data_IF_575316260067
#
_entry.id   IF_575316260067
#
_cell.length_a   1.000
_cell.length_b   1.000
_cell.length_c   1.000
_cell.angle_alpha   90.00
_cell.angle_beta   90.00
_cell.angle_gamma   90.00
#
_symmetry.space_group_name_H-M   'P 1'
#
loop_
_entity.id
_entity.type
_entity.pdbx_description
1 polymer ?
#
# COMPACT_ATOMS: atom_id res chain seq x y z
N UNK A 1 2.19 30.01 -5.14
CA UNK A 1 2.55 31.16 -4.21
C UNK A 1 2.12 31.50 -3.12
N UNK A 2 2.67 31.75 -1.63
CA UNK A 2 2.15 31.13 -0.57
C UNK A 2 1.18 32.66 -0.30
N UNK A 3 0.27 32.40 0.88
CA UNK A 3 -0.66 33.90 1.32
C UNK A 3 0.37 34.70 1.44
N UNK A 4 1.09 34.86 1.81
CA UNK A 4 2.45 35.74 2.46
C UNK A 4 3.10 36.65 1.54
N UNK A 5 3.38 35.95 0.36
CA UNK A 5 3.95 36.79 -1.16
C UNK A 5 3.08 37.26 -1.61
N UNK A 6 0.74 36.92 -1.66
CA UNK A 6 0.22 37.67 -2.03
C UNK A 6 0.29 39.59 -1.06
N UNK A 7 -0.45 39.06 0.25
CA UNK A 7 -0.18 40.00 1.57
C UNK A 7 1.20 41.32 1.43
N UNK A 8 2.18 40.67 0.63
CA UNK A 8 3.96 41.79 0.51
C UNK A 8 3.13 42.52 -0.67
N UNK A 9 2.90 42.09 -1.54
CA UNK A 9 2.81 42.35 -2.74
C UNK A 9 1.28 43.11 -2.94
N UNK A 10 0.04 43.10 -1.95
CA UNK A 10 -0.44 44.39 -1.75
C UNK A 10 -0.35 45.42 -1.09
N UNK A 11 0.60 45.17 0.24
CA UNK A 11 0.78 46.25 0.60
C UNK A 11 1.66 47.27 0.61
N UNK A 12 2.40 46.69 -0.41
CA UNK A 12 3.84 47.45 -1.49
C UNK A 12 2.82 48.20 -2.84
N UNK A 13 1.41 48.24 -2.32
CA UNK A 13 0.82 48.73 -4.12
C UNK A 13 0.00 49.97 -3.64
N UNK A 14 -0.57 50.57 -2.65
CA UNK A 14 -1.03 51.35 -2.15
C UNK A 14 -0.88 52.54 -2.52
N UNK A 15 -0.03 52.72 -3.66
CA UNK A 15 0.38 53.90 -4.50
C UNK A 15 0.01 53.57 -5.91
N UNK A 16 -0.80 52.80 -6.55
CA UNK A 16 -1.15 52.43 -7.64
C UNK A 16 -2.79 53.04 -7.65
N UNK A 17 -2.85 53.38 -9.09
CA UNK A 17 -4.35 53.64 -9.43
C UNK A 17 -5.18 52.32 -9.74
N UNK A 18 -6.46 52.41 -9.43
CA UNK A 18 -7.13 50.98 -9.67
C UNK A 18 -6.65 50.58 -10.65
N UNK A 19 -6.46 50.86 -12.28
CA UNK A 19 -6.19 50.63 -13.39
C UNK A 19 -5.12 50.08 -13.41
N UNK A 20 -3.70 50.93 -12.72
CA UNK A 20 -2.51 50.66 -12.57
C UNK A 20 -2.73 48.88 -12.40
N UNK A 21 -3.43 48.86 -11.08
CA UNK A 21 -3.14 47.86 -10.19
C UNK A 21 -4.03 46.36 -10.73
N UNK A 22 -5.20 46.54 -11.44
CA UNK A 22 -5.74 45.57 -13.01
C UNK A 22 -5.24 44.79 -13.70
N UNK A 23 -4.07 45.95 -14.12
CA UNK A 23 -3.46 45.54 -15.20
C UNK A 23 -2.13 45.00 -15.03
N UNK A 24 -2.04 45.29 -13.80
CA UNK A 24 -0.65 44.40 -13.56
C UNK A 24 -0.90 42.98 -12.91
N UNK A 25 -1.97 42.69 -11.75
CA UNK A 25 -2.36 41.83 -11.94
C UNK A 25 -2.86 40.50 -12.96
N UNK A 26 -3.57 41.18 -14.10
CA UNK A 26 -3.75 40.74 -15.33
C UNK A 26 -2.52 40.35 -15.77
N UNK A 27 -1.46 40.58 -15.70
CA UNK A 27 -0.32 40.28 -16.32
C UNK A 27 0.26 39.04 -15.25
N UNK A 28 -0.03 39.18 -13.89
CA UNK A 28 0.71 38.45 -13.23
C UNK A 28 -0.01 37.18 -13.02
N UNK A 29 -1.61 37.26 -13.29
CA UNK A 29 -2.26 35.85 -14.12
C UNK A 29 -1.96 35.34 -15.08
N UNK A 30 -1.74 35.91 -16.50
CA UNK A 30 -1.74 35.42 -17.22
C UNK A 30 -0.20 35.11 -17.50
N UNK A 31 0.71 35.02 -16.81
CA UNK A 31 2.48 34.72 -16.98
C UNK A 31 2.40 33.46 -16.13
N UNK A 32 1.37 33.57 -14.51
CA UNK A 32 1.09 32.17 -13.80
C UNK A 32 0.11 31.16 -14.83
N UNK A 33 -0.84 31.74 -15.39
CA UNK A 33 -1.33 30.83 -16.19
C UNK A 33 -0.55 29.99 -17.03
N UNK A 34 0.56 31.09 -17.79
CA UNK A 34 1.41 30.36 -18.58
C UNK A 34 2.11 29.45 -18.15
N UNK A 35 2.53 29.62 -16.95
CA UNK A 35 3.77 28.73 -16.11
C UNK A 35 3.08 27.49 -16.05
N UNK A 36 2.00 27.05 -15.64
CA UNK A 36 0.90 26.78 -15.18
C UNK A 36 0.04 26.21 -16.09
N UNK A 37 -0.12 26.16 -17.12
CA UNK A 37 -1.08 25.66 -18.14
C UNK A 37 0.10 24.34 -18.95
N UNK A 38 0.15 23.63 -18.22
CA UNK A 38 0.50 22.24 -19.13
C UNK A 38 -0.56 21.76 -18.93
N UNK A 39 -1.26 21.24 -21.05
CA UNK A 39 -1.99 21.37 -21.54
C UNK A 39 -2.25 19.69 -20.55
N UNK A 40 -3.50 19.59 -19.84
CA UNK A 40 -3.95 18.20 -19.45
C UNK A 40 -3.91 17.71 -20.42
N UNK A 41 -3.92 17.83 -21.69
CA UNK A 41 -3.72 16.45 -22.66
C UNK A 41 -2.50 15.90 -22.79
N UNK A 42 -1.32 16.78 -22.10
CA UNK A 42 -0.09 15.78 -22.14
C UNK A 42 0.30 15.00 -20.75
N UNK A 43 -0.55 15.75 -19.59
CA UNK A 43 -0.19 14.85 -18.66
C UNK A 43 -1.05 13.60 -18.57
N UNK A 44 -0.88 12.51 -19.45
CA UNK A 44 -1.10 10.85 -19.27
C UNK A 44 -0.72 10.62 -18.34
N UNK A 45 -1.19 10.67 -16.73
CA UNK A 45 -0.49 9.81 -15.84
C UNK A 45 0.05 8.50 -16.88
N UNK A 46 1.36 8.18 -16.52
CA UNK A 46 1.63 6.76 -17.12
C UNK A 46 1.17 6.03 -16.35
N UNK A 47 0.17 5.02 -17.19
CA UNK A 47 0.06 4.00 -16.48
C UNK A 47 0.45 2.94 -15.92
N UNK A 48 0.58 3.16 -14.39
CA UNK A 48 1.70 1.85 -14.24
C UNK A 48 1.29 0.41 -14.67
N UNK A 49 2.56 0.50 -14.95
CA UNK A 49 1.62 -1.49 -15.56
C UNK A 49 2.27 -2.07 -14.12
N UNK A 50 1.42 -2.75 -14.09
CA UNK A 50 1.54 -3.64 -12.53
C UNK A 50 0.68 -5.16 -13.15
N UNK A 51 0.90 -6.26 -12.77
CA UNK A 51 0.78 -7.42 -12.74
C UNK A 51 -0.18 -7.48 -11.43
N UNK A 52 -1.47 -8.11 -11.67
CA UNK A 52 -2.30 -8.68 -11.00
C UNK A 52 -2.59 -9.45 -10.33
N UNK A 53 -2.57 -10.53 -9.60
CA UNK A 53 -1.99 -11.68 -9.00
C UNK A 53 -2.92 -11.70 -8.15
N UNK A 54 -3.37 -12.98 -7.66
CA UNK A 54 -3.87 -13.38 -6.61
C UNK A 54 -3.77 -14.86 -5.90
N UNK A 55 -3.74 -15.30 -4.48
CA UNK A 55 -3.51 -16.23 -3.56
C UNK A 55 -3.56 -17.13 -4.57
N UNK A 56 -4.42 -17.62 -5.78
CA UNK A 56 -5.12 -18.90 -6.49
C UNK A 56 -3.61 -18.65 -7.61
N UNK A 57 -3.02 -17.61 -7.70
CA UNK A 57 -2.14 -17.89 -8.74
C UNK A 57 -1.16 -18.77 -8.17
N UNK A 58 0.22 -19.22 -8.89
CA UNK A 58 1.21 -20.30 -8.28
C UNK A 58 2.53 -18.90 -8.01
N UNK A 59 3.02 -19.97 -6.75
CA UNK A 59 3.48 -19.14 -5.33
C UNK A 59 4.65 -18.28 -6.49
N UNK A 60 5.55 -18.90 -7.27
CA UNK A 60 6.40 -18.70 -8.16
C UNK A 60 6.26 -16.88 -8.86
N UNK A 61 4.92 -16.59 -9.21
CA UNK A 61 4.46 -15.69 -9.88
C UNK A 61 5.04 -14.65 -8.91
N UNK A 62 5.06 -14.56 -7.84
CA UNK A 62 5.07 -13.40 -6.96
C UNK A 62 6.97 -13.06 -6.53
N UNK A 63 7.55 -13.99 -7.00
CA UNK A 63 8.60 -14.19 -6.84
C UNK A 63 9.43 -12.96 -7.35
N UNK A 64 10.32 -12.32 -7.27
CA UNK A 64 10.80 -11.16 -8.29
C UNK A 64 10.34 -9.66 -8.38
N UNK A 65 8.86 -9.41 -7.95
CA UNK A 65 7.75 -8.38 -8.08
C UNK A 65 8.04 -7.95 -6.36
N UNK A 66 7.87 -6.63 -6.50
CA UNK A 66 7.82 -5.82 -6.01
C UNK A 66 6.42 -5.46 -5.20
N UNK A 67 5.83 -4.84 -4.11
CA UNK A 67 4.74 -5.10 -3.95
C UNK A 67 3.97 -3.68 -3.98
N UNK A 68 2.94 -3.05 -4.58
CA UNK A 68 2.71 -2.00 -5.10
C UNK A 68 1.51 -1.49 -4.05
N UNK A 69 0.17 -3.04 -3.97
CA UNK A 69 -1.23 -2.42 -3.28
C UNK A 69 -1.64 -4.01 -2.87
N UNK A 70 -2.86 -4.26 -2.32
CA UNK A 70 -3.42 -5.25 -2.08
C UNK A 70 -4.87 -4.74 -2.08
N UNK A 71 -6.30 -5.53 -2.12
CA UNK A 71 -7.28 -5.36 -1.96
C UNK A 71 -7.34 -6.79 -1.40
N UNK A 72 -8.58 -7.33 -0.61
CA UNK A 72 -9.28 -8.55 -0.09
C UNK A 72 -10.98 -8.25 -0.20
N UNK A 73 -11.52 -9.12 -0.96
CA UNK A 73 -13.20 -8.93 -0.88
C UNK A 73 -13.43 -7.46 -1.89
N UNK A 74 -12.33 -7.01 -3.05
CA UNK A 74 -12.28 -5.73 -2.95
C UNK A 74 -12.76 -3.94 -2.46
N UNK A 75 -12.12 -4.49 -1.60
CA UNK A 75 -11.95 -3.65 -0.50
C UNK A 75 -10.12 -3.12 -0.66
N UNK A 76 -9.72 -1.83 -0.74
CA UNK A 76 -8.25 -1.86 -1.27
C UNK A 76 -7.48 -1.84 0.55
N UNK A 77 -6.30 -2.02 0.72
CA UNK A 77 -5.77 -2.57 2.10
C UNK A 77 -4.71 -1.05 1.76
N UNK A 78 -5.03 -0.36 2.77
CA UNK A 78 -3.74 1.05 3.02
C UNK A 78 -2.27 0.59 3.46
N UNK A 79 -1.95 0.28 2.13
CA UNK A 79 -0.66 0.02 2.56
C UNK A 79 0.90 0.61 1.85
N UNK A 80 1.84 0.92 2.00
CA UNK A 80 2.90 1.75 0.94
C UNK A 80 3.49 0.72 0.03
N UNK A 81 3.67 1.15 -1.17
CA UNK A 81 4.48 0.97 -2.06
C UNK A 81 5.81 0.59 -1.79
N UNK A 82 6.02 -0.54 -1.93
CA UNK A 82 7.51 -1.09 -2.24
C UNK A 82 7.63 -1.38 -0.59
N UNK A 83 6.89 -1.90 0.43
CA UNK A 83 6.79 -2.18 1.51
C UNK A 83 7.30 -3.97 1.74
N UNK A 84 7.95 -4.64 2.46
CA UNK A 84 8.92 -5.55 2.51
C UNK A 84 7.10 -7.08 2.88
N UNK A 85 7.31 -7.83 1.99
CA UNK A 85 6.24 -8.91 1.49
C UNK A 85 6.12 -9.87 3.20
N UNK A 86 7.18 -9.44 4.08
CA UNK A 86 6.93 -9.79 5.60
C UNK A 86 5.67 -8.70 6.57
N UNK A 87 5.80 -7.45 5.97
CA UNK A 87 5.08 -6.79 6.42
C UNK A 87 3.47 -6.89 5.82
N UNK A 88 3.38 -6.95 4.71
CA UNK A 88 2.08 -7.62 4.49
C UNK A 88 1.69 -9.03 4.70
N UNK A 89 2.31 -10.07 4.62
CA UNK A 89 1.88 -10.94 5.64
C UNK A 89 1.07 -10.40 7.18
N UNK A 90 1.95 -9.95 7.66
CA UNK A 90 1.28 -9.37 8.82
C UNK A 90 0.30 -8.56 8.73
N UNK A 91 0.39 -7.60 8.08
CA UNK A 91 -1.20 -6.56 7.98
C UNK A 91 -2.33 -7.73 7.24
N UNK A 92 -2.02 -8.14 6.40
CA UNK A 92 -3.00 -9.73 6.06
C UNK A 92 -3.56 -10.87 7.35
N UNK A 93 -2.82 -10.71 8.00
CA UNK A 93 -3.16 -11.51 9.36
C UNK A 93 -3.72 -10.77 10.49
N UNK A 94 -3.32 -9.73 10.51
CA UNK A 94 -3.98 -8.95 11.56
C UNK A 94 -5.97 -8.09 11.15
N UNK A 95 -5.76 -8.41 9.49
CA UNK A 95 -7.04 -8.10 8.71
C UNK A 95 -8.05 -9.41 9.61
N UNK A 96 -7.80 -10.92 9.16
CA UNK A 96 -7.80 -11.87 9.22
C UNK A 96 -8.18 -11.85 10.78
N UNK A 97 -7.82 -11.50 11.63
CA UNK A 97 -7.86 -11.74 13.21
C UNK A 97 -9.06 -11.08 13.27
N UNK A 98 -9.82 -9.81 12.37
CA UNK A 98 -11.03 -9.56 12.93
C UNK A 98 -11.89 -9.99 13.14
N UNK A 99 -11.88 -11.12 11.80
CA UNK A 99 -13.30 -12.28 11.56
C UNK A 99 -13.10 -13.47 12.27
N UNK A 100 -11.63 -14.09 12.49
CA UNK A 100 -11.38 -15.57 12.57
C UNK A 100 -10.05 -15.91 13.87
N UNK A 101 -10.28 -14.42 15.02
CA UNK A 101 -9.38 -14.40 16.02
C UNK A 101 -9.46 -16.06 16.71
N UNK A 102 -10.69 -16.36 17.00
CA UNK A 102 -10.63 -17.70 17.41
C UNK A 102 -9.94 -19.37 16.74
N UNK A 103 -10.05 -19.39 15.26
CA UNK A 103 -9.12 -20.18 14.66
C UNK A 103 -8.16 -19.97 13.96
N UNK A 104 -7.77 -18.52 14.57
CA UNK A 104 -6.19 -18.52 14.48
C UNK A 104 -5.56 -18.58 15.17
N UNK A 105 -6.08 -18.29 16.68
CA UNK A 105 -5.30 -18.76 18.31
C UNK A 105 -5.52 -20.66 17.66
N UNK A 106 -6.05 -21.36 17.78
CA UNK A 106 -6.22 -22.48 17.64
C UNK A 106 -5.33 -23.21 16.91
N UNK A 107 -5.01 -22.52 15.08
CA UNK A 107 -3.99 -23.07 14.71
C UNK A 107 -2.84 -22.93 14.92
N UNK A 108 -2.46 -21.68 15.81
CA UNK A 108 -1.12 -21.01 16.37
C UNK A 108 -0.70 -22.60 17.54
N UNK A 109 -1.94 -22.94 18.13
CA UNK A 109 -1.81 -24.00 19.45
C UNK A 109 -1.85 -25.47 18.85
N UNK A 110 -1.97 -25.66 17.56
CA UNK A 110 -1.85 -26.80 17.35
C UNK A 110 -0.12 -27.17 16.57
N UNK A 111 -0.08 -28.70 17.36
CA UNK A 111 1.45 -29.20 16.55
C UNK A 111 1.11 -29.52 15.27
N UNK A 112 0.22 -29.78 14.93
CA UNK A 112 0.47 -30.34 13.10
C UNK A 112 0.26 -29.14 12.37
N UNK A 113 0.75 -28.12 12.82
CA UNK A 113 0.34 -26.71 11.03
C UNK A 113 1.56 -25.88 11.76
N UNK A 114 2.05 -25.44 10.03
CA UNK A 114 3.49 -24.90 10.15
C UNK A 114 3.89 -23.82 9.57
N UNK A 115 2.29 -22.99 10.09
CA UNK A 115 1.78 -21.58 9.45
C UNK A 115 1.74 -20.77 10.21
N UNK A 116 1.21 -20.82 11.70
CA UNK A 116 1.01 -19.73 12.85
C UNK A 116 1.78 -20.86 14.46
N UNK A 117 2.11 -20.22 14.95
CA UNK A 117 2.87 -20.55 16.19
C UNK A 117 2.49 -19.51 17.40
N UNK A 118 2.12 -20.36 18.44
CA UNK A 118 2.31 -19.85 19.72
C UNK A 118 3.17 -19.71 20.41
N UNK A 119 3.62 -19.11 21.67
CA UNK A 119 4.59 -18.46 22.31
C UNK A 119 5.82 -20.27 22.59
N UNK A 120 5.02 -21.43 22.94
CA UNK A 120 5.51 -22.23 23.01
C UNK A 120 5.43 -23.25 21.98
N UNK A 121 5.39 -23.01 20.85
CA UNK A 121 5.72 -23.56 19.95
C UNK A 121 6.29 -22.91 18.42
N UNK A 122 6.66 -21.57 18.92
CA UNK A 122 7.77 -20.89 18.00
C UNK A 122 9.32 -21.08 17.98
N UNK A 123 10.09 -21.19 16.92
CA UNK A 123 11.42 -21.26 16.81
C UNK A 123 12.43 -19.52 16.42
N UNK A 124 13.47 -19.51 16.63
CA UNK A 124 13.71 -18.50 16.79
C UNK A 124 13.96 -17.47 15.59
N UNK A 125 13.40 -17.91 14.04
CA UNK A 125 12.70 -17.12 13.13
C UNK A 125 11.64 -16.69 12.73
N UNK A 126 10.71 -17.06 13.61
CA UNK A 126 9.62 -16.39 13.99
C UNK A 126 8.92 -15.30 14.62
N UNK A 127 8.48 -14.34 13.93
CA UNK A 127 8.26 -13.21 14.44
C UNK A 127 6.77 -13.10 14.40
N UNK A 128 6.58 -11.76 15.79
CA UNK A 128 5.11 -11.84 16.14
C UNK A 128 4.11 -11.10 15.48
N UNK A 129 3.60 -11.67 14.57
CA UNK A 129 2.20 -11.21 14.04
C UNK A 129 0.87 -10.46 14.54
N UNK A 130 0.37 -11.47 15.40
CA UNK A 130 -0.18 -10.91 16.24
C UNK A 130 -0.05 -10.98 18.08
N UNK A 131 -0.60 -10.55 18.61
CA UNK A 131 -0.29 -10.33 20.14
C UNK A 131 -0.59 -11.95 20.66
N UNK A 132 0.87 -12.61 20.95
CA UNK A 132 0.93 -14.27 21.36
C UNK A 132 1.29 -15.38 20.12
N UNK A 133 0.86 -15.04 18.70
CA UNK A 133 0.69 -15.54 17.76
C UNK A 133 2.03 -14.95 16.84
N UNK A 134 2.42 -16.03 16.47
CA UNK A 134 3.83 -15.71 15.65
C UNK A 134 4.05 -16.41 14.60
N UNK A 135 4.12 -16.02 13.07
CA UNK A 135 4.79 -16.93 12.10
C UNK A 135 6.48 -16.61 11.97
N UNK A 136 6.42 -17.66 10.74
CA UNK A 136 7.89 -17.66 10.15
C UNK A 136 8.00 -16.36 9.56
N UNK A 137 9.15 -15.67 9.36
CA UNK A 137 9.48 -14.61 8.94
C UNK A 137 10.85 -14.46 8.26
N UNK A 138 11.90 -15.38 8.51
CA UNK A 138 13.33 -15.63 7.25
C UNK A 138 12.54 -16.34 6.42
N UNK A 139 13.48 -16.21 4.87
CA UNK A 139 13.34 -16.46 3.58
C UNK A 139 12.45 -15.91 2.88
N UNK A 140 11.99 -16.21 1.65
CA UNK A 140 11.85 -15.63 0.59
C UNK A 140 10.23 -15.07 0.36
N UNK A 141 10.15 -14.38 -0.47
CA UNK A 141 8.61 -13.67 -1.02
C UNK A 141 7.86 -15.17 -0.60
N UNK A 142 8.33 -16.13 -1.50
CA UNK A 142 7.46 -17.69 -1.88
C UNK A 142 6.99 -17.90 -0.31
N UNK A 143 7.71 -17.96 0.79
CA UNK A 143 7.15 -18.29 1.80
C UNK A 143 6.08 -18.03 2.80
N UNK A 144 6.20 -15.81 2.45
CA UNK A 144 4.98 -15.89 2.59
C UNK A 144 3.63 -16.09 2.28
N UNK A 145 3.79 -16.13 0.72
CA UNK A 145 2.83 -16.55 -0.32
C UNK A 145 2.21 -17.57 0.25
N UNK A 146 3.24 -18.68 0.77
CA UNK A 146 2.70 -20.02 1.00
C UNK A 146 1.99 -19.89 2.40
N UNK A 147 2.51 -19.12 3.30
CA UNK A 147 1.79 -19.31 4.63
C UNK A 147 0.29 -18.11 4.08
N UNK A 148 0.09 -17.38 3.37
CA UNK A 148 -0.90 -17.00 3.21
C UNK A 148 -2.25 -17.77 2.69
N UNK A 149 -1.36 -18.46 1.98
CA UNK A 149 -2.48 -19.66 0.55
C UNK A 149 -2.57 -20.72 1.98
N UNK A 150 -1.73 -20.98 3.20
CA UNK A 150 -2.32 -22.30 3.96
C UNK A 150 -3.30 -21.83 4.73
N UNK A 151 -3.10 -20.09 5.15
CA UNK A 151 -4.19 -19.83 5.89
C UNK A 151 -5.41 -19.66 5.63
N UNK A 152 -5.42 -18.88 3.98
CA UNK A 152 -7.05 -18.94 3.54
C UNK A 152 -7.72 -20.30 3.53
N UNK A 153 -6.91 -21.33 3.38
CA UNK A 153 -7.74 -22.88 3.37
C UNK A 153 -7.61 -23.52 4.33
N UNK A 154 -7.30 -23.17 5.74
CA UNK A 154 -7.56 -23.35 6.93
C UNK A 154 -8.54 -22.73 7.86
N UNK A 155 -8.50 -21.18 7.13
CA UNK A 155 -9.73 -20.49 7.56
C UNK A 155 -11.12 -20.44 6.45
N UNK A 156 -11.26 -21.17 5.71
CA UNK A 156 -11.76 -21.10 4.67
C UNK A 156 -12.30 -19.91 3.82
N UNK A 157 -11.35 -19.42 3.79
CA UNK A 157 -11.30 -17.68 2.46
C UNK A 157 -10.74 -18.47 1.14
N UNK A 158 -11.74 -17.79 0.41
CA UNK A 158 -11.47 -18.04 -1.31
C UNK A 158 -10.29 -17.12 -1.22
N UNK A 159 -8.70 -17.86 -2.07
CA UNK A 159 -7.77 -17.03 -1.99
C UNK A 159 -7.85 -15.77 -3.08
N UNK A 160 -9.10 -15.87 -4.21
CA UNK A 160 -9.45 -15.29 -5.49
C UNK A 160 -9.90 -13.69 -4.97
N UNK A 161 -10.33 -13.57 -3.34
CA UNK A 161 -10.54 -12.87 -2.96
C UNK A 161 -9.89 -11.82 -2.36
N UNK A 162 -8.16 -12.37 -2.42
CA UNK A 162 -6.65 -11.41 -2.18
C UNK A 162 -6.12 -11.08 -3.57
N UNK A 163 -6.18 -9.80 -4.19
CA UNK A 163 -5.90 -9.34 -5.51
C UNK A 163 -4.80 -8.60 -4.35
N UNK A 164 -3.49 -8.82 -5.17
CA UNK A 164 -2.16 -8.14 -5.30
C UNK A 164 -2.06 -7.16 -6.73
N UNK A 165 -1.89 -6.25 -6.65
CA UNK A 165 -0.73 -5.29 -7.87
C UNK A 165 0.94 -5.60 -7.35
N UNK A 166 1.57 -5.87 -8.22
CA UNK A 166 2.47 -5.84 -8.13
C UNK A 166 3.27 -5.58 -9.49
N UNK A 167 5.02 -5.23 -9.18
CA UNK A 167 5.32 -4.47 -10.48
C UNK A 167 6.78 -5.63 -10.56
N UNK A 168 7.39 -5.74 -11.52
CA UNK A 168 8.69 -6.75 -11.63
C UNK A 168 9.70 -5.49 -11.39
N UNK A 169 10.52 -6.54 -10.48
CA UNK A 169 11.99 -5.57 -9.86
C UNK A 169 12.69 -5.01 -11.69
N UNK A 170 13.15 -4.17 -11.48
CA UNK A 170 13.49 -3.41 -12.83
C UNK A 170 15.29 -3.90 -12.37
#
# INVERSE_FOLDING_TARGET
>A
YSPLHLNCFISKQNQWGENELKQRLKLILDEAVSIWYVPISTYQPQKKVYNELTLDDETDDFTNHAFIDCSIDGTTIALKENISWKKVLKTIVEIFDKKHHYELEQIANSSNNSVLYSESTKTEYCEEVLPGIYAYQKGSTYTKINILKELCKLLDIDPQTIVFHVREYE
#
